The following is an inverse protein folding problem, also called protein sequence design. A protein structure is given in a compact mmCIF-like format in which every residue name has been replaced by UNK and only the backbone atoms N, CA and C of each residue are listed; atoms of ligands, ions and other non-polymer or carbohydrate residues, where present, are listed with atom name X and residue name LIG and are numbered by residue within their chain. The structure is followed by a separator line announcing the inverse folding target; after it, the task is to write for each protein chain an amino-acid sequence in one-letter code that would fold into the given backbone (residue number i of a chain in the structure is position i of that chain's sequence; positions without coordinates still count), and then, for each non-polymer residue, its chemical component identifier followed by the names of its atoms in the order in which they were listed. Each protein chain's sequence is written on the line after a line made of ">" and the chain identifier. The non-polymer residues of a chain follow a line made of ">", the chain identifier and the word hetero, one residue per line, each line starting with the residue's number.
data_IF_297672666497
#
_entry.id   IF_297672666497
#
_cell.length_a   1.000
_cell.length_b   1.000
_cell.length_c   1.000
_cell.angle_alpha   90.00
_cell.angle_beta   90.00
_cell.angle_gamma   90.00
#
_symmetry.space_group_name_H-M   'P 1'
#
loop_
_entity.id
_entity.type
_entity.pdbx_description
1 polymer ?
#
# COMPACT_ATOMS: atom_id res chain seq x y z
N UNK A 1 16.48 -6.40 -27.98
CA UNK A 1 17.33 -5.38 -27.82
C UNK A 1 18.65 -5.83 -27.02
N UNK A 2 19.63 -6.38 -27.57
CA UNK A 2 20.91 -7.34 -26.88
C UNK A 2 21.83 -6.01 -26.72
N UNK A 3 21.99 -5.60 -25.16
CA UNK A 3 23.03 -4.16 -24.87
C UNK A 3 24.11 -5.06 -24.49
N UNK A 4 25.41 -5.05 -25.59
CA UNK A 4 26.49 -6.04 -25.59
C UNK A 4 27.47 -4.88 -25.24
N UNK A 5 27.09 -4.81 -23.46
CA UNK A 5 28.45 -4.60 -22.94
C UNK A 5 29.13 -5.72 -22.15
N UNK A 6 30.84 -5.82 -22.29
CA UNK A 6 31.70 -6.42 -21.98
C UNK A 6 32.22 -5.85 -20.69
N UNK A 7 32.06 -7.20 -19.92
CA UNK A 7 32.50 -6.83 -18.76
C UNK A 7 33.80 -6.31 -18.32
N UNK A 8 34.25 -5.58 -17.54
CA UNK A 8 35.60 -4.98 -17.13
C UNK A 8 36.64 -6.29 -16.76
N UNK A 9 38.00 -6.58 -16.68
CA UNK A 9 39.05 -7.05 -16.80
C UNK A 9 38.70 -7.11 -15.30
N UNK A 10 38.37 -8.44 -14.47
CA UNK A 10 38.16 -8.87 -12.95
C UNK A 10 36.84 -8.56 -12.61
N UNK A 11 35.54 -8.43 -13.66
CA UNK A 11 34.61 -8.48 -13.31
C UNK A 11 33.79 -9.76 -12.95
N UNK A 12 33.39 -10.12 -11.78
CA UNK A 12 32.46 -11.08 -11.24
C UNK A 12 31.23 -10.84 -12.05
N UNK A 13 30.91 -11.67 -13.02
CA UNK A 13 29.62 -11.34 -13.61
C UNK A 13 29.03 -12.21 -13.26
N UNK A 14 27.83 -11.83 -12.17
CA UNK A 14 26.84 -12.70 -11.54
C UNK A 14 25.58 -13.12 -13.07
N UNK A 15 25.36 -14.31 -12.65
CA UNK A 15 24.11 -14.39 -13.75
C UNK A 15 22.72 -14.02 -12.82
N UNK A 16 22.21 -13.12 -13.68
CA UNK A 16 20.47 -12.94 -12.72
C UNK A 16 19.99 -13.93 -11.83
N UNK A 17 20.39 -14.83 -12.65
CA UNK A 17 19.84 -16.27 -12.01
C UNK A 17 20.41 -16.79 -10.50
N UNK A 18 21.90 -15.81 -10.27
CA UNK A 18 22.61 -15.93 -8.97
C UNK A 18 22.43 -15.16 -7.74
N UNK A 19 22.02 -14.05 -8.41
CA UNK A 19 21.64 -12.23 -7.57
C UNK A 19 20.10 -12.71 -6.94
N UNK A 20 19.15 -13.84 -7.33
CA UNK A 20 17.95 -13.61 -6.66
C UNK A 20 17.83 -14.39 -5.48
N UNK A 21 17.94 -14.27 -4.01
CA UNK A 21 18.12 -14.87 -3.16
C UNK A 21 16.84 -15.55 -2.40
N UNK A 22 15.31 -15.47 -3.29
CA UNK A 22 14.73 -16.16 -3.39
C UNK A 22 15.07 -17.71 -4.21
N UNK A 23 14.93 -18.86 -3.73
CA UNK A 23 14.48 -20.26 -4.58
C UNK A 23 13.13 -19.90 -5.43
N UNK A 24 13.42 -19.95 -6.50
CA UNK A 24 11.85 -20.18 -7.98
C UNK A 24 10.99 -20.86 -7.09
N UNK A 25 10.23 -20.39 -5.85
CA UNK A 25 8.96 -20.97 -5.28
C UNK A 25 8.07 -20.08 -6.15
N UNK A 26 7.06 -21.10 -6.71
CA UNK A 26 5.81 -20.98 -7.68
C UNK A 26 4.88 -19.62 -6.38
N UNK A 27 4.67 -18.46 -7.07
CA UNK A 27 4.40 -17.45 -5.96
C UNK A 27 2.97 -18.03 -5.93
N UNK A 28 2.88 -18.32 -4.38
CA UNK A 28 1.28 -18.60 -4.05
C UNK A 28 -0.11 -18.42 -4.07
N UNK A 29 -0.77 -19.60 -3.98
CA UNK A 29 -2.10 -19.98 -5.85
C UNK A 29 -2.90 -18.68 -5.09
N UNK A 30 -3.21 -17.85 -3.99
CA UNK A 30 -3.73 -16.88 -3.49
C UNK A 30 -2.54 -16.01 -2.87
N UNK A 31 -3.63 -14.62 -2.41
CA UNK A 31 -2.79 -13.66 -1.62
C UNK A 31 -2.86 -13.54 -0.03
N UNK A 32 -1.66 -14.45 0.55
CA UNK A 32 -1.98 -14.98 2.60
C UNK A 32 -1.86 -13.70 2.96
N UNK A 33 -2.25 -12.46 2.31
CA UNK A 33 -2.39 -11.42 3.33
C UNK A 33 -3.25 -10.46 2.81
N UNK A 34 -4.41 -9.81 3.23
CA UNK A 34 -5.21 -9.40 2.51
C UNK A 34 -5.73 -7.98 3.19
N UNK A 35 -6.97 -6.57 3.00
CA UNK A 35 -6.76 -6.63 4.07
C UNK A 35 -8.35 -6.17 3.62
N UNK A 36 -8.95 -6.51 4.34
CA UNK A 36 -10.58 -7.05 4.42
C UNK A 36 -10.97 -8.01 3.37
N UNK A 37 -10.53 -9.38 3.46
CA UNK A 37 -10.12 -10.31 2.48
C UNK A 37 -9.96 -10.25 0.49
N UNK A 38 -9.45 -9.44 0.69
CA UNK A 38 -9.20 -8.53 -0.45
C UNK A 38 -7.53 -8.16 -0.92
N UNK A 39 -6.41 -9.06 -1.54
CA UNK A 39 -5.38 -8.42 -1.43
C UNK A 39 -5.46 -6.79 -2.49
N UNK A 40 -4.62 -5.80 -2.43
CA UNK A 40 -4.85 -4.43 -3.11
C UNK A 40 -3.86 -4.39 -3.71
N UNK A 41 -3.05 -4.17 -4.94
CA UNK A 41 -2.09 -3.38 -5.72
C UNK A 41 -2.59 -2.15 -6.67
N UNK A 42 -2.64 -1.06 -5.90
CA UNK A 42 -2.44 0.36 -6.55
C UNK A 42 -1.62 0.10 -7.58
N UNK A 43 -0.20 -0.34 -8.11
CA UNK A 43 0.31 -0.32 -8.80
C UNK A 43 -0.26 -0.73 -10.08
N UNK A 44 -1.25 -1.89 -9.90
CA UNK A 44 -1.39 -2.65 -11.33
C UNK A 44 -3.33 -2.47 -11.71
N UNK A 45 -3.94 -1.82 -10.67
CA UNK A 45 -5.09 -1.32 -11.11
C UNK A 45 -5.03 0.42 -12.08
N UNK A 46 -4.41 0.94 -11.03
CA UNK A 46 -4.05 2.50 -11.55
C UNK A 46 -3.10 2.39 -12.32
N UNK A 47 -2.73 3.22 -13.72
CA UNK A 47 -1.98 3.40 -14.65
C UNK A 47 -2.07 4.95 -14.21
N UNK A 48 -2.50 5.87 -13.72
CA UNK A 48 -2.56 7.15 -13.75
C UNK A 48 -2.45 7.22 -12.07
N UNK A 49 -1.72 8.32 -11.93
CA UNK A 49 -1.71 8.36 -10.27
C UNK A 49 -3.35 9.39 -9.72
N UNK A 50 -3.29 9.03 -8.66
CA UNK A 50 -5.12 8.99 -8.00
C UNK A 50 -5.19 10.44 -7.89
N UNK A 51 -4.09 11.17 -7.85
CA UNK A 51 -4.42 12.51 -7.50
C UNK A 51 -4.72 13.59 -8.49
N UNK A 52 -4.71 13.23 -9.72
CA UNK A 52 -5.69 13.99 -11.23
C UNK A 52 -6.81 13.45 -11.15
N UNK A 53 -7.23 12.45 -10.83
CA UNK A 53 -8.79 11.66 -10.88
C UNK A 53 -9.34 11.51 -9.46
N UNK A 54 -9.56 12.44 -8.59
CA UNK A 54 -9.85 12.35 -7.07
C UNK A 54 -12.07 11.46 -7.47
N UNK A 55 -12.31 12.15 -8.44
CA UNK A 55 -13.70 11.30 -8.95
C UNK A 55 -13.62 10.08 -9.59
N UNK A 56 -12.57 9.43 -9.79
CA UNK A 56 -12.69 7.70 -10.48
C UNK A 56 -13.22 7.19 -10.32
N UNK A 57 -14.30 6.49 -10.43
CA UNK A 57 -15.00 5.50 -10.06
C UNK A 57 -14.16 4.16 -10.48
N UNK A 58 -13.95 2.96 -9.43
CA UNK A 58 -13.10 1.98 -9.64
C UNK A 58 -14.12 0.67 -9.47
N UNK A 59 -13.85 -0.49 -10.49
CA UNK A 59 -14.78 -1.43 -10.32
C UNK A 59 -14.66 -1.84 -9.14
N UNK A 60 -15.12 -2.53 -8.31
CA UNK A 60 -15.50 -3.10 -7.31
C UNK A 60 -14.81 -4.49 -7.47
N UNK A 61 -14.40 -5.17 -6.42
CA UNK A 61 -14.06 -4.43 -4.54
C UNK A 61 -13.27 -3.37 -5.28
N UNK A 62 -13.35 -2.40 -4.25
CA UNK A 62 -12.58 -1.04 -4.12
C UNK A 62 -11.87 -0.78 -2.99
N UNK A 63 -10.73 -0.46 -2.58
CA UNK A 63 -9.56 -0.26 -1.26
C UNK A 63 -10.18 1.42 -1.29
N UNK A 64 -9.93 2.12 -1.74
CA UNK A 64 -9.85 3.54 -1.68
C UNK A 64 -10.90 3.95 -1.23
N UNK A 65 -10.54 4.88 0.03
CA UNK A 65 -11.53 5.27 1.02
C UNK A 65 -11.44 7.11 0.26
N UNK A 66 -13.19 7.28 0.17
CA UNK A 66 -13.29 8.46 0.51
C UNK A 66 -14.57 9.18 1.17
N UNK A 67 -15.08 10.42 0.62
CA UNK A 67 -15.74 10.80 2.03
C UNK A 67 -15.30 11.43 3.44
N UNK A 68 -14.05 11.60 3.26
CA UNK A 68 -13.79 11.89 4.37
C UNK A 68 -13.31 13.62 4.29
N UNK A 69 -14.31 14.57 4.58
CA UNK A 69 -14.38 16.07 4.65
C UNK A 69 -13.10 16.18 5.96
N UNK A 70 -12.64 17.66 5.33
CA UNK A 70 -11.59 18.22 6.42
C UNK A 70 -11.93 18.60 7.43
N UNK A 71 -11.47 18.55 8.44
CA UNK A 71 -12.18 18.58 9.66
C UNK A 71 -12.83 17.46 10.64
N UNK A 72 -12.92 16.34 10.00
CA UNK A 72 -12.80 14.94 10.25
C UNK A 72 -12.19 14.26 11.25
N UNK A 73 -12.62 13.39 12.18
CA UNK A 73 -11.51 12.27 12.91
C UNK A 73 -11.85 11.00 12.18
N UNK A 74 -11.18 10.44 12.21
CA UNK A 74 -11.09 9.26 11.52
C UNK A 74 -10.19 8.44 12.78
N UNK A 75 -10.61 7.21 12.75
CA UNK A 75 -10.40 5.95 13.48
C UNK A 75 -10.03 5.16 12.62
N UNK A 76 -9.10 4.43 12.71
CA UNK A 76 -8.67 3.20 12.15
C UNK A 76 -8.65 1.83 13.36
N UNK A 77 -9.03 0.79 13.41
CA UNK A 77 -8.96 0.16 13.44
C UNK A 77 -8.50 -1.22 13.18
N UNK A 78 -7.56 -1.82 13.41
CA UNK A 78 -6.66 -2.95 12.64
C UNK A 78 -6.65 -4.04 13.47
N UNK A 79 -7.36 -4.76 13.38
CA UNK A 79 -7.16 -5.98 13.70
C UNK A 79 -6.27 -7.05 12.88
N UNK A 80 -5.47 -7.55 13.57
CA UNK A 80 -4.08 -8.62 13.22
C UNK A 80 -4.15 -10.16 13.44
N UNK A 81 -4.57 -11.11 12.50
CA UNK A 81 -4.83 -12.14 12.58
C UNK A 81 -3.46 -13.16 12.13
N UNK A 82 -3.01 -12.93 11.78
CA UNK A 82 -1.52 -13.64 11.13
C UNK A 82 -0.47 -14.05 12.53
N UNK A 83 -0.34 -15.37 12.40
CA UNK A 83 0.55 -15.77 13.26
C UNK A 83 2.08 -15.14 13.76
N UNK A 84 2.73 -15.65 14.72
CA UNK A 84 3.64 -14.78 14.67
C UNK A 84 4.42 -15.14 15.99
N UNK A 85 5.72 -14.37 16.51
CA UNK A 85 6.00 -14.50 17.81
C UNK A 85 4.77 -13.32 19.06
N UNK A 86 4.52 -14.45 19.86
CA UNK A 86 3.58 -13.53 20.84
C UNK A 86 3.61 -13.09 21.57
N UNK A 87 5.22 -13.49 22.47
CA UNK A 87 5.81 -13.38 23.77
C UNK A 87 5.90 -11.65 23.71
N UNK A 88 6.04 -10.51 23.06
CA UNK A 88 5.62 -9.41 23.02
C UNK A 88 4.17 -8.62 22.96
N UNK A 89 3.36 -9.84 22.88
CA UNK A 89 1.89 -9.37 22.04
C UNK A 89 1.32 -9.61 23.64
N UNK A 90 1.68 -8.85 25.03
CA UNK A 90 0.92 -9.17 26.01
C UNK A 90 0.72 -7.45 26.19
N UNK A 91 -0.13 -6.79 25.51
CA UNK A 91 -0.57 -5.11 26.00
C UNK A 91 -2.10 -5.70 26.55
N UNK A 92 -2.31 -5.32 28.05
CA UNK A 92 -3.42 -5.39 28.88
C UNK A 92 -4.85 -4.45 27.38
N UNK A 93 -6.13 -4.92 27.38
CA UNK A 93 -6.82 -4.03 26.60
C UNK A 93 -7.27 -3.07 26.66
N UNK A 94 -6.06 -2.49 27.65
CA UNK A 94 -6.97 -0.78 27.84
C UNK A 94 -6.20 0.18 26.53
N UNK A 95 -7.09 1.07 25.68
CA UNK A 95 -7.16 2.18 24.60
C UNK A 95 -6.20 3.34 25.87
N UNK A 96 -5.42 3.61 25.41
CA UNK A 96 -4.56 4.77 26.08
C UNK A 96 -5.35 6.11 25.27
N UNK A 97 -6.55 7.02 25.73
CA UNK A 97 -7.53 8.41 25.06
C UNK A 97 -6.82 9.73 25.94
N UNK A 98 -5.89 9.66 26.71
CA UNK A 98 -5.44 10.44 27.44
C UNK A 98 -4.49 11.27 26.81
N UNK A 99 -3.07 10.33 26.80
CA UNK A 99 -1.94 10.94 26.02
C UNK A 99 -1.62 9.58 25.57
N UNK A 100 -1.92 9.09 24.15
CA UNK A 100 -1.39 8.52 23.66
C UNK A 100 0.23 8.62 23.02
N UNK A 101 0.97 7.42 22.46
CA UNK A 101 2.18 7.77 21.63
C UNK A 101 1.55 8.36 20.21
N UNK A 102 2.21 9.77 20.07
CA UNK A 102 1.91 10.03 18.63
C UNK A 102 3.30 9.72 17.52
N UNK A 103 2.85 9.34 16.58
CA UNK A 103 3.24 9.08 15.25
C UNK A 103 2.79 8.40 14.15
N UNK A 104 3.70 8.56 13.03
CA UNK A 104 2.94 7.50 11.72
C UNK A 104 3.86 6.48 11.42
N UNK A 105 4.31 5.61 12.10
CA UNK A 105 4.50 4.25 12.45
C UNK A 105 4.44 3.76 13.54
N UNK A 106 3.69 2.72 13.38
CA UNK A 106 3.20 1.78 14.51
C UNK A 106 3.24 0.44 14.66
N UNK A 107 4.14 -0.03 15.75
CA UNK A 107 3.56 -1.56 15.60
C UNK A 107 2.38 -2.41 15.59
N UNK A 108 2.38 -3.16 14.71
CA UNK A 108 0.68 -4.31 15.06
C UNK A 108 1.30 -5.61 15.57
N UNK A 109 0.92 -6.32 16.76
CA UNK A 109 1.67 -7.34 17.13
C UNK A 109 0.94 -8.75 16.28
N UNK A 110 1.49 -9.68 15.83
CA UNK A 110 0.54 -10.94 15.49
C UNK A 110 0.04 -11.38 16.74
N UNK A 111 -1.36 -11.59 16.24
CA UNK A 111 -2.93 -11.66 16.85
C UNK A 111 -2.97 -10.79 17.44
N UNK A 112 -2.50 -9.24 17.62
CA UNK A 112 -3.09 -8.20 18.52
C UNK A 112 -4.38 -6.80 17.50
N UNK A 113 -4.34 -6.00 18.24
CA UNK A 113 -4.81 -4.89 17.50
C UNK A 113 -4.44 -3.53 17.45
N UNK A 114 -4.45 -2.64 16.80
CA UNK A 114 -4.10 -1.31 16.92
C UNK A 114 -4.86 -0.39 16.32
N UNK A 115 -5.36 0.72 17.51
CA UNK A 115 -6.25 1.75 17.06
C UNK A 115 -5.23 2.84 16.81
N UNK A 116 -5.35 3.59 15.70
CA UNK A 116 -5.04 4.84 15.08
C UNK A 116 -5.98 5.88 15.20
N UNK A 117 -5.81 7.11 15.68
CA UNK A 117 -7.22 8.48 15.49
C UNK A 117 -5.79 9.77 14.89
N UNK A 118 -6.66 10.04 14.35
CA UNK A 118 -5.99 11.84 13.77
C UNK A 118 -7.46 12.69 12.76
N UNK A 119 -7.14 13.80 13.06
CA UNK A 119 -7.76 14.77 12.33
C UNK A 119 -7.72 15.09 11.13
N UNK A 120 -8.47 15.46 10.22
CA UNK A 120 -7.62 15.54 8.51
C UNK A 120 -7.92 17.01 8.51
N UNK A 121 -6.88 17.68 8.72
CA UNK A 121 -6.82 19.64 8.60
C UNK A 121 -6.75 19.96 7.14
N UNK A 122 -5.98 19.22 6.23
CA UNK A 122 -6.29 19.91 4.74
C UNK A 122 -6.13 18.61 3.69
N UNK A 123 -6.73 18.71 2.36
CA UNK A 123 -6.46 17.62 1.35
C UNK A 123 -5.10 17.37 1.14
N UNK A 124 -5.66 15.89 0.89
CA UNK A 124 -4.26 15.31 0.68
C UNK A 124 -4.47 13.75 0.24
N UNK A 125 -3.76 12.81 -1.02
CA UNK A 125 -3.79 11.73 -1.01
C UNK A 125 -2.68 10.80 -0.44
N UNK A 126 -3.57 10.11 0.55
CA UNK A 126 -2.50 9.76 2.26
C UNK A 126 -2.91 7.92 1.75
N UNK A 127 -1.72 7.06 2.16
CA UNK A 127 -1.85 5.73 1.91
C UNK A 127 -1.34 5.20 3.31
N UNK A 128 -2.48 4.56 3.60
CA UNK A 128 -2.35 3.12 4.80
C UNK A 128 -1.81 2.61 4.55
N UNK A 129 -0.38 1.77 4.85
CA UNK A 129 0.13 0.22 4.53
C UNK A 129 1.34 -0.10 5.52
N UNK A 130 1.33 -1.49 5.08
CA UNK A 130 2.48 -1.61 6.01
C UNK A 130 3.72 -1.27 5.53
N UNK A 131 4.76 -1.65 6.52
CA UNK A 131 5.99 -0.67 6.11
C UNK A 131 7.08 -2.02 5.38
N UNK A 132 6.50 -3.41 5.80
CA UNK A 132 7.22 -4.64 4.90
C UNK A 132 6.82 -4.32 3.26
N UNK A 133 8.30 -4.58 2.84
CA UNK A 133 7.99 -4.27 1.11
C UNK A 133 7.39 -5.80 0.53
N UNK A 134 7.72 -6.67 0.91
CA UNK A 134 7.08 -7.72 0.31
C UNK A 134 5.72 -7.64 0.67
N UNK A 135 4.97 -7.68 1.71
CA UNK A 135 3.45 -7.24 2.01
C UNK A 135 3.17 -6.52 1.52
N UNK A 136 3.13 -4.87 1.55
CA UNK A 136 3.20 -3.92 0.97
C UNK A 136 2.69 -4.18 -0.53
N UNK A 137 3.78 -5.06 -1.45
CA UNK A 137 3.85 -5.17 -2.84
C UNK A 137 2.55 -6.48 -2.91
N UNK A 138 2.45 -7.47 -2.05
CA UNK A 138 1.41 -8.21 -2.33
C UNK A 138 -0.11 -7.64 -1.71
N UNK A 139 0.02 -6.32 -1.55
CA UNK A 139 -1.31 -5.53 -1.89
C UNK A 139 -1.98 -5.25 -0.39
N UNK A 140 -1.01 -5.25 0.89
CA UNK A 140 -1.32 -4.74 1.76
C UNK A 140 -1.32 -3.15 2.10
N UNK A 141 -1.88 -1.91 1.25
CA UNK A 141 -2.12 -0.62 0.92
C UNK A 141 -3.46 -0.80 0.80
N UNK A 142 -4.32 0.39 1.35
CA UNK A 142 -5.30 1.25 1.74
C UNK A 142 -5.10 2.97 1.20
N UNK A 143 -5.52 3.09 -0.07
CA UNK A 143 -5.08 4.81 0.03
C UNK A 143 -6.30 5.33 0.16
N UNK A 144 -6.23 6.88 0.61
CA UNK A 144 -7.40 7.33 0.66
C UNK A 144 -7.07 9.02 0.10
N UNK A 145 -8.72 9.30 0.22
CA UNK A 145 -8.76 10.79 -0.23
C UNK A 145 -9.36 11.57 1.01
N UNK A 146 -8.08 12.31 1.59
CA UNK A 146 -8.27 12.99 2.72
C UNK A 146 -8.88 14.31 2.11
N UNK A 147 -10.12 15.10 2.60
CA UNK A 147 -10.31 16.59 2.34
C UNK A 147 -10.56 16.20 1.32
N UNK A 148 -11.54 15.56 0.59
CA UNK A 148 -12.28 15.28 -1.00
C UNK A 148 -13.35 16.02 -1.20
N UNK A 149 -13.68 16.70 0.36
CA UNK A 149 -14.78 18.18 -0.02
C UNK A 149 -13.79 19.20 -0.26
N UNK A 150 -12.81 19.54 -0.47
CA UNK A 150 -11.73 20.99 -0.95
C UNK A 150 -10.53 20.32 -1.42
N UNK A 151 -10.76 19.20 -2.65
CA UNK A 151 -9.59 19.03 -3.38
C UNK A 151 -9.07 20.00 -4.28
N UNK A 152 -7.89 19.98 -4.11
CA UNK A 152 -7.27 20.93 -4.82
C UNK A 152 -7.88 21.15 -6.37
N UNK A 153 -7.45 22.17 -7.82
CA UNK A 153 -7.48 21.71 -9.09
C UNK A 153 -6.25 21.51 -8.87
N UNK A 154 -6.33 20.28 -9.93
CA UNK A 154 -4.76 19.35 -10.42
C UNK A 154 -3.80 20.48 -11.38
N UNK A 155 -2.84 21.34 -11.38
CA UNK A 155 -2.48 22.26 -12.24
C UNK A 155 -1.80 21.28 -13.65
N UNK A 156 -2.12 22.36 -14.89
CA UNK A 156 -1.70 21.22 -15.87
C UNK A 156 -0.42 21.28 -15.58
N UNK A 157 0.24 21.56 -15.03
CA UNK A 157 1.92 20.94 -15.16
C UNK A 157 2.02 20.08 -14.84
N UNK A 158 1.50 19.56 -14.12
CA UNK A 158 1.21 17.60 -13.20
C UNK A 158 0.28 17.07 -14.86
N UNK A 159 -0.69 17.67 -14.92
CA UNK A 159 -1.75 16.53 -16.00
C UNK A 159 -0.87 16.40 -17.07
N UNK A 160 0.14 17.49 -18.05
CA UNK A 160 0.89 17.44 -18.82
C UNK A 160 2.28 16.43 -18.52
N UNK A 161 1.92 15.91 -17.36
CA UNK A 161 3.22 15.01 -17.42
C UNK A 161 2.97 13.31 -18.09
N UNK A 162 4.49 12.52 -18.39
CA UNK A 162 4.46 11.81 -19.24
C UNK A 162 3.21 10.42 -18.35
N UNK A 163 2.69 10.22 -18.97
CA UNK A 163 1.33 8.78 -18.62
C UNK A 163 1.68 7.61 -19.55
N UNK A 164 1.72 6.70 -18.74
CA UNK A 164 1.94 5.71 -19.42
C UNK A 164 0.52 4.95 -19.79
N UNK A 165 0.66 4.80 -21.11
CA UNK A 165 -0.98 4.20 -21.74
C UNK A 165 -0.69 2.18 -21.38
N UNK A 166 -1.07 1.35 -20.64
CA UNK A 166 -0.73 0.22 -20.79
C UNK A 166 -1.51 -1.02 -21.08
N UNK A 167 -2.87 -0.66 -21.34
CA UNK A 167 -3.70 -1.95 -21.48
C UNK A 167 -3.97 -3.01 -20.43
N UNK A 168 -5.41 -3.10 -19.37
CA UNK A 168 -5.04 -4.02 -18.28
C UNK A 168 -4.68 -5.33 -18.60
N UNK A 169 -3.86 -6.59 -18.22
CA UNK A 169 -4.46 -7.81 -18.74
C UNK A 169 -5.59 -7.96 -17.95
N UNK A 170 -6.32 -9.01 -18.01
CA UNK A 170 -7.31 -9.80 -17.55
C UNK A 170 -7.13 -10.11 -16.82
N UNK A 171 -5.73 -10.45 -16.17
CA UNK A 171 -5.66 -10.90 -14.88
C UNK A 171 -4.90 -9.71 -13.79
N UNK A 172 -5.50 -8.79 -12.54
CA UNK A 172 -5.13 -8.06 -12.12
C UNK A 172 -4.19 -8.49 -10.69
N UNK A 173 -4.52 -9.67 -10.28
CA UNK A 173 -3.63 -10.25 -9.02
C UNK A 173 -2.19 -10.88 -9.57
N UNK A 174 -1.15 -10.41 -8.25
CA UNK A 174 0.28 -11.80 -8.78
C UNK A 174 -0.25 -12.99 -9.34
N UNK A 175 -1.54 -13.56 -8.76
CA UNK A 175 -2.19 -15.01 -8.70
C UNK A 175 -3.23 -15.00 -9.66
N UNK A 176 -3.91 -14.57 -10.76
CA UNK A 176 -4.86 -14.16 -11.06
C UNK A 176 -4.13 -15.14 -12.54
#
# INVERSE_FOLDING_TARGET
>A
MHYGATPLPGAVVLSECALHPYPPISPPAKADITLNGAPWQLWRVLREPLVPGPSTEFKGPNPVVKNLPVGSVVDIVVQNELDGDVEEAKRDGVVNMVDPPMGFFHELPPKGSLAIRWRIEQPAMTMFHVFNAKQFVMGMQVPMFEGDDRWPEVPESVRARPHVEFKMPERMGIFD
#
